data_IF_825613468004
#
_entry.id   IF_825613468004
#
_cell.length_a   1.000
_cell.length_b   1.000
_cell.length_c   1.000
_cell.angle_alpha   90.00
_cell.angle_beta   90.00
_cell.angle_gamma   90.00
#
_symmetry.space_group_name_H-M   'P 1'
#
loop_
_entity.id
_entity.type
_entity.pdbx_description
1 polymer ?
#
# COMPACT_ATOMS: atom_id res chain seq x y z
N UNK A 1 -26.17 1.03 -1.76
CA UNK A 1 -24.94 2.06 -1.41
C UNK A 1 -24.02 2.46 -0.17
N UNK A 2 -23.50 0.86 0.46
CA UNK A 2 -22.86 1.73 1.62
C UNK A 2 -22.44 2.81 1.66
N UNK A 3 -22.02 3.40 2.34
CA UNK A 3 -21.66 5.18 1.95
C UNK A 3 -20.23 4.71 2.61
N UNK A 4 -19.38 4.98 1.78
CA UNK A 4 -18.09 4.33 2.05
C UNK A 4 -16.83 5.58 2.80
N UNK A 5 -18.14 7.07 3.18
CA UNK A 5 -17.45 7.56 4.17
C UNK A 5 -18.07 7.09 5.12
N UNK A 6 -19.04 6.51 5.66
CA UNK A 6 -19.68 6.19 6.70
C UNK A 6 -19.27 5.12 7.18
N UNK A 7 -18.19 4.12 5.89
CA UNK A 7 -17.44 3.20 6.58
C UNK A 7 -16.06 3.71 7.08
N UNK A 8 -15.39 4.73 6.28
CA UNK A 8 -14.40 5.61 7.23
C UNK A 8 -14.47 6.29 8.43
N UNK A 9 -15.78 6.93 8.51
CA UNK A 9 -16.41 7.39 9.87
C UNK A 9 -16.92 6.41 10.78
N UNK A 10 -17.03 5.25 10.54
CA UNK A 10 -17.84 4.48 11.54
C UNK A 10 -16.52 3.32 12.22
N UNK A 11 -15.37 3.69 11.22
CA UNK A 11 -14.53 2.05 11.70
C UNK A 11 -13.03 3.02 12.20
N UNK A 12 -12.91 4.44 12.31
CA UNK A 12 -11.92 5.33 12.62
C UNK A 12 -12.42 6.09 13.80
N UNK A 13 -12.28 5.74 15.41
CA UNK A 13 -12.97 5.93 16.35
C UNK A 13 -12.28 7.01 16.47
N UNK A 14 -12.09 8.04 16.01
CA UNK A 14 -11.10 9.34 16.61
C UNK A 14 -11.71 10.30 17.45
N UNK A 15 -10.35 9.78 18.49
CA UNK A 15 -10.40 10.62 19.67
C UNK A 15 -9.21 11.83 19.34
N UNK A 16 -10.61 12.76 20.08
CA UNK A 16 -10.07 14.36 19.69
C UNK A 16 -9.03 14.62 20.34
N UNK A 17 -8.67 13.92 20.98
CA UNK A 17 -6.97 14.05 21.96
C UNK A 17 -6.38 13.43 21.78
N UNK A 18 -6.05 12.54 20.53
CA UNK A 18 -4.71 11.83 19.93
C UNK A 18 -4.89 12.11 18.91
N UNK A 19 -4.53 13.28 18.19
CA UNK A 19 -3.54 13.97 16.73
C UNK A 19 -2.46 13.56 16.98
N UNK A 20 -2.01 11.57 17.26
CA UNK A 20 -0.90 11.75 16.12
C UNK A 20 -1.18 11.66 14.56
N UNK A 21 -0.72 12.36 14.19
CA UNK A 21 -1.12 12.80 12.94
C UNK A 21 0.37 11.48 12.47
N UNK A 22 -0.25 10.50 11.27
CA UNK A 22 0.29 9.68 10.81
C UNK A 22 0.41 10.44 9.57
N UNK A 23 1.90 10.37 9.51
CA UNK A 23 1.73 11.63 8.39
C UNK A 23 2.27 10.47 6.97
N UNK A 24 1.65 10.55 6.12
CA UNK A 24 1.80 10.01 4.65
C UNK A 24 2.71 10.96 3.97
N UNK A 25 3.99 10.81 3.28
CA UNK A 25 4.57 11.62 2.69
C UNK A 25 4.34 11.45 1.64
N UNK A 26 4.29 12.73 0.79
CA UNK A 26 4.01 13.19 -0.92
C UNK A 26 4.14 12.66 -1.39
N UNK A 27 5.22 11.54 -1.34
CA UNK A 27 5.81 10.65 -2.68
C UNK A 27 4.65 9.66 -2.50
N UNK A 28 3.89 9.38 -1.56
CA UNK A 28 2.73 8.67 -1.47
C UNK A 28 1.57 9.03 -2.84
N UNK A 29 0.95 10.20 -1.96
CA UNK A 29 0.16 11.20 -3.19
C UNK A 29 0.55 11.13 -4.54
N UNK A 30 1.95 11.78 -5.04
CA UNK A 30 2.98 11.76 -6.58
C UNK A 30 2.40 9.97 -7.01
N UNK A 31 2.63 9.17 -6.29
CA UNK A 31 2.59 7.54 -6.91
C UNK A 31 0.87 7.53 -7.47
N UNK A 32 0.20 8.16 -6.68
CA UNK A 32 -1.41 8.19 -6.83
C UNK A 32 -1.83 9.04 -8.08
N UNK A 33 -1.26 10.09 -7.91
CA UNK A 33 -1.50 10.85 -9.21
C UNK A 33 -0.53 10.27 -10.81
N UNK A 34 -0.02 9.95 -10.02
CA UNK A 34 0.98 9.24 -11.49
C UNK A 34 0.40 8.16 -12.01
N UNK A 35 -0.55 7.29 -11.26
CA UNK A 35 -1.46 6.25 -11.35
C UNK A 35 -2.49 6.59 -12.34
N UNK A 36 -3.42 7.84 -11.49
CA UNK A 36 -4.60 7.98 -12.34
C UNK A 36 -3.55 8.68 -13.71
N UNK A 37 -3.00 9.58 -13.85
CA UNK A 37 -2.45 10.11 -15.12
C UNK A 37 -2.14 9.43 -16.36
N UNK A 38 -1.04 8.03 -15.68
CA UNK A 38 -1.12 7.05 -16.67
C UNK A 38 -2.19 6.48 -17.57
N UNK A 39 -3.28 6.07 -16.57
CA UNK A 39 -4.14 5.23 -16.60
C UNK A 39 -5.66 5.82 -17.58
N UNK A 40 -5.82 7.54 -17.12
CA UNK A 40 -7.22 7.94 -17.17
C UNK A 40 -6.80 9.40 -17.80
N UNK A 41 -5.73 9.45 -17.38
CA UNK A 41 -5.25 10.96 -18.14
C UNK A 41 -5.64 12.42 -17.28
N UNK A 42 -5.28 13.81 -18.03
CA UNK A 42 -4.99 14.28 -16.82
C UNK A 42 -6.60 15.03 -16.19
N UNK A 43 -7.55 15.04 -17.53
CA UNK A 43 -8.71 15.53 -17.30
C UNK A 43 -9.46 14.43 -16.04
N UNK A 44 -9.34 13.41 -16.14
CA UNK A 44 -9.44 12.75 -14.69
C UNK A 44 -8.79 12.61 -13.47
N UNK A 45 -7.80 13.02 -13.22
CA UNK A 45 -6.89 13.83 -12.33
C UNK A 45 -7.89 14.99 -11.66
N UNK A 46 -7.40 16.06 -12.73
CA UNK A 46 -8.08 17.08 -12.49
C UNK A 46 -9.74 16.95 -11.72
N UNK A 47 -10.98 16.01 -12.03
CA UNK A 47 -12.03 15.43 -11.61
C UNK A 47 -11.50 15.20 -10.36
N UNK A 48 -10.97 14.16 -10.25
CA UNK A 48 -10.65 13.52 -8.55
C UNK A 48 -9.54 14.38 -8.15
N UNK A 49 -9.13 15.22 -7.95
CA UNK A 49 -8.00 16.60 -7.39
C UNK A 49 -9.38 16.99 -6.83
N UNK A 50 -10.37 17.56 -7.55
CA UNK A 50 -11.38 19.03 -7.19
C UNK A 50 -12.21 18.12 -6.15
N UNK A 51 -12.68 16.76 -6.95
CA UNK A 51 -13.85 15.93 -5.54
C UNK A 51 -12.98 15.76 -4.08
N UNK A 52 -11.72 15.43 -3.75
CA UNK A 52 -10.81 14.84 -3.41
C UNK A 52 -10.69 16.66 -2.23
N UNK A 53 -10.95 18.06 -2.88
CA UNK A 53 -10.12 19.14 -2.64
C UNK A 53 -8.37 18.79 -2.21
N UNK A 54 -7.84 18.46 -2.87
CA UNK A 54 -6.73 18.17 -2.89
C UNK A 54 -5.31 19.28 -3.36
N UNK A 55 -4.72 19.45 -3.15
CA UNK A 55 -3.30 20.10 -3.86
C UNK A 55 -3.19 19.89 -5.14
N UNK A 56 -2.46 20.82 -6.01
CA UNK A 56 -2.55 20.03 -8.03
C UNK A 56 -0.85 19.48 -7.45
N UNK A 57 -0.03 19.21 -6.81
CA UNK A 57 0.91 18.61 -6.82
C UNK A 57 1.65 18.63 -4.89
N UNK A 58 2.84 17.46 -5.01
CA UNK A 58 3.16 17.34 -3.57
C UNK A 58 4.77 17.42 -3.73
N UNK A 59 5.19 17.62 -2.41
CA UNK A 59 6.61 17.34 -1.89
C UNK A 59 7.04 16.09 -1.37
N UNK A 60 8.07 15.14 -2.21
CA UNK A 60 7.93 13.98 -2.06
C UNK A 60 8.41 13.89 -0.49
N UNK A 61 9.21 14.36 -0.47
CA UNK A 61 9.74 14.16 1.37
C UNK A 61 8.85 14.87 2.41
N UNK A 62 8.13 15.67 2.43
CA UNK A 62 7.16 16.10 3.06
C UNK A 62 6.02 15.23 3.49
N UNK A 63 5.28 15.46 5.01
CA UNK A 63 4.23 14.97 5.54
C UNK A 63 3.02 15.83 5.03
N UNK A 64 1.94 14.69 4.42
CA UNK A 64 0.75 15.17 4.82
C UNK A 64 -0.06 14.17 5.36
N UNK A 65 -1.42 14.43 5.81
CA UNK A 65 -2.57 14.01 6.71
C UNK A 65 -2.90 12.93 5.90
N UNK A 66 -2.90 11.43 6.70
CA UNK A 66 -3.39 10.70 5.86
C UNK A 66 -4.94 10.52 5.05
N UNK A 67 -5.48 11.55 5.92
CA UNK A 67 -6.89 11.72 5.62
C UNK A 67 -6.95 12.48 4.01
N UNK A 68 -6.13 13.27 3.24
CA UNK A 68 -5.66 13.50 2.24
C UNK A 68 -5.48 12.10 0.85
N UNK A 69 -4.93 10.98 1.82
CA UNK A 69 -4.82 10.32 1.25
C UNK A 69 -5.73 9.39 0.60
N UNK A 70 -6.81 9.22 1.74
CA UNK A 70 -7.98 8.67 1.90
C UNK A 70 -8.70 9.38 0.97
N UNK A 71 -9.23 10.84 1.11
CA UNK A 71 -9.88 11.02 0.30
C UNK A 71 -9.36 11.12 -1.47
N UNK A 72 -8.43 10.99 -1.68
CA UNK A 72 -7.91 10.68 -2.95
C UNK A 72 -8.76 9.44 -3.48
N UNK A 73 -8.29 8.38 -2.81
CA UNK A 73 -8.83 6.90 -3.10
C UNK A 73 -10.55 7.60 -3.01
N UNK A 74 -11.31 7.71 -2.22
CA UNK A 74 -12.43 8.32 -2.30
C UNK A 74 -13.30 8.58 -3.22
N UNK A 75 -11.95 9.69 -3.66
CA UNK A 75 -12.82 10.86 -4.72
C UNK A 75 -12.10 10.00 -6.58
N UNK A 76 -11.66 9.05 -6.18
CA UNK A 76 -11.26 7.72 -7.24
C UNK A 76 -12.06 6.89 -7.48
N UNK A 77 -12.98 6.39 -6.54
CA UNK A 77 -14.02 5.73 -5.96
C UNK A 77 -15.21 6.40 -6.88
N UNK A 78 -15.27 7.74 -6.82
CA UNK A 78 -16.70 8.18 -6.92
C UNK A 78 -16.58 8.63 -8.66
N UNK A 79 -15.10 8.93 -9.20
CA UNK A 79 -14.95 9.37 -10.44
C UNK A 79 -15.45 8.30 -11.65
N UNK A 80 -14.36 7.37 -10.96
CA UNK A 80 -13.78 5.89 -12.33
C UNK A 80 -15.53 5.08 -11.62
N UNK A 81 -16.36 5.20 -10.52
CA UNK A 81 -17.43 3.98 -10.46
C UNK A 81 -16.79 3.11 -10.01
N UNK A 82 -15.48 2.69 -9.47
CA UNK A 82 -14.82 1.70 -9.32
C UNK A 82 -14.58 1.06 -8.06
N UNK A 83 -14.92 0.15 -7.44
CA UNK A 83 -14.84 -0.11 -6.35
C UNK A 83 -13.23 -0.27 -5.32
N UNK A 84 -13.09 0.72 -3.94
CA UNK A 84 -11.40 1.64 -3.41
C UNK A 84 -10.88 -0.41 -3.59
N UNK A 85 -11.44 -1.33 -3.38
CA UNK A 85 -10.59 -2.36 -3.42
C UNK A 85 -9.47 -2.69 -4.55
N UNK A 86 -10.42 -2.29 -6.00
CA UNK A 86 -9.35 -2.38 -7.23
C UNK A 86 -8.75 -1.34 -7.20
N UNK A 87 -8.62 -0.20 -7.08
CA UNK A 87 -8.04 1.03 -6.73
C UNK A 87 -7.05 1.06 -6.11
N UNK A 88 -7.18 0.12 -4.53
CA UNK A 88 -6.12 0.33 -4.15
C UNK A 88 -5.13 -1.06 -4.50
N UNK A 89 -5.92 -2.19 -4.97
CA UNK A 89 -4.75 -2.70 -5.44
C UNK A 89 -3.94 -2.73 -7.04
N UNK A 90 -4.54 -1.42 -8.02
CA UNK A 90 -4.01 -1.10 -8.60
C UNK A 90 -2.90 -0.02 -8.01
N UNK A 91 -2.85 0.46 -7.31
CA UNK A 91 -1.99 1.22 -6.62
C UNK A 91 -1.07 0.63 -6.23
N UNK A 92 -1.28 -0.76 -5.70
CA UNK A 92 -0.65 -1.45 -5.19
C UNK A 92 0.89 -1.74 -6.06
N UNK A 93 0.39 -2.33 -7.12
CA UNK A 93 0.97 -2.66 -8.32
C UNK A 93 1.62 -1.49 -8.96
N UNK A 94 1.18 -0.85 -8.90
CA UNK A 94 1.53 0.48 -9.87
C UNK A 94 2.66 1.25 -8.51
N UNK A 95 2.37 1.19 -7.46
CA UNK A 95 4.08 1.72 -6.53
C UNK A 95 5.01 0.79 -6.55
N UNK A 96 4.79 -0.72 -6.89
CA UNK A 96 6.55 -1.60 -7.49
C UNK A 96 6.78 -1.41 -8.59
N UNK A 97 5.69 -1.36 -9.58
CA UNK A 97 6.30 -1.50 -10.91
C UNK A 97 7.24 -0.10 -11.34
N UNK A 98 6.25 1.00 -10.61
CA UNK A 98 6.46 2.25 -11.47
C UNK A 98 6.91 3.19 -10.61
N UNK A 99 6.92 3.08 -9.32
CA UNK A 99 7.69 3.96 -8.34
C UNK A 99 9.04 3.54 -7.07
N UNK A 100 8.93 2.05 -7.37
CA UNK A 100 9.50 1.38 -6.41
C UNK A 100 10.73 1.09 -7.54
N UNK A 101 10.37 -0.08 -8.45
CA UNK A 101 11.58 -0.47 -9.23
C UNK A 101 12.20 0.84 -10.16
N UNK A 102 11.72 2.06 -10.62
CA UNK A 102 12.27 2.99 -10.85
C UNK A 102 12.98 3.97 -10.44
N UNK A 103 12.50 4.01 -9.05
CA UNK A 103 13.09 5.48 -8.37
C UNK A 103 14.32 5.36 -6.98
N UNK A 104 13.56 3.85 -6.98
CA UNK A 104 14.35 3.26 -5.98
C UNK A 104 15.23 2.12 -6.54
N UNK A 105 15.49 1.45 -7.15
CA UNK A 105 16.13 0.47 -8.20
C UNK A 105 17.08 -0.09 -6.82
N UNK A 106 18.22 0.15 -6.32
CA UNK A 106 19.15 0.11 -5.50
C UNK A 106 18.54 -0.75 -4.24
N UNK A 107 17.73 -0.33 -3.56
CA UNK A 107 16.90 -0.11 -2.79
C UNK A 107 16.66 -1.72 -3.12
N UNK A 108 15.59 -1.50 -3.89
CA UNK A 108 15.22 -2.63 -3.58
C UNK A 108 15.71 -4.08 -4.38
N UNK A 109 16.77 -4.08 -5.05
CA UNK A 109 17.81 -5.21 -5.53
C UNK A 109 18.33 -5.32 -4.08
N UNK A 110 18.77 -5.07 -3.31
CA UNK A 110 19.63 -4.65 -2.31
C UNK A 110 18.77 -5.51 -0.46
N UNK A 111 17.33 -5.06 -1.44
CA UNK A 111 16.34 -5.89 0.04
C UNK A 111 16.25 -7.21 -0.40
N UNK A 112 16.47 -7.97 -1.75
CA UNK A 112 16.01 -9.67 -2.46
C UNK A 112 16.31 -9.43 -3.65
N UNK A 113 16.51 -11.08 -4.07
CA UNK A 113 16.24 -10.88 -5.24
C UNK A 113 15.36 -11.85 -5.68
N UNK A 114 14.58 -12.25 -4.81
CA UNK A 114 13.01 -12.59 -5.37
C UNK A 114 12.51 -12.73 -4.80
N UNK A 115 10.93 -13.03 -4.28
CA UNK A 115 10.33 -12.68 -3.76
C UNK A 115 9.95 -12.81 -2.28
N UNK A 116 10.41 -14.18 -2.05
CA UNK A 116 10.36 -14.63 -0.30
C UNK A 116 11.97 -13.78 0.39
N UNK A 117 12.99 -13.37 -0.41
CA UNK A 117 14.14 -12.88 0.47
C UNK A 117 13.56 -11.00 0.71
N UNK A 118 13.14 -10.77 -0.87
CA UNK A 118 12.19 -9.53 -0.37
C UNK A 118 11.60 -9.35 0.92
N UNK A 119 10.58 -9.83 0.63
CA UNK A 119 9.41 -9.89 1.68
C UNK A 119 10.13 -10.64 3.20
N UNK A 120 10.90 -11.29 3.06
CA UNK A 120 11.64 -11.16 4.42
C UNK A 120 12.55 -10.29 5.08
N UNK A 121 12.95 -9.02 4.22
CA UNK A 121 13.59 -7.97 4.46
C UNK A 121 12.76 -6.70 4.68
N UNK A 122 11.94 -6.83 4.32
CA UNK A 122 11.07 -5.38 4.47
C UNK A 122 10.85 -4.67 5.46
N UNK A 123 11.06 -5.64 6.94
CA UNK A 123 10.99 -4.55 7.42
C UNK A 123 12.32 -3.94 8.01
N UNK A 124 13.44 -4.94 7.64
CA UNK A 124 15.06 -4.02 7.59
C UNK A 124 14.80 -3.21 6.38
N UNK A 125 14.06 -2.78 5.42
CA UNK A 125 14.48 -1.96 4.46
C UNK A 125 13.85 -1.05 4.71
N UNK A 126 12.31 -1.07 5.49
CA UNK A 126 11.41 0.50 6.26
C UNK A 126 12.27 0.53 7.06
N UNK A 127 13.35 0.06 7.81
CA UNK A 127 14.04 0.55 9.18
C UNK A 127 15.19 1.77 8.50
N UNK A 128 15.61 1.13 7.59
CA UNK A 128 16.35 1.85 6.62
C UNK A 128 16.30 3.07 6.36
N UNK A 129 14.65 3.12 5.68
CA UNK A 129 14.00 3.97 4.75
C UNK A 129 13.66 5.29 6.20
N UNK A 130 13.34 4.88 7.37
CA UNK A 130 12.91 5.89 8.54
C UNK A 130 14.35 6.77 8.79
N UNK A 131 15.49 6.11 8.62
CA UNK A 131 16.68 7.41 8.75
C UNK A 131 16.35 8.80 7.79
N UNK A 132 16.06 8.58 6.93
CA UNK A 132 16.05 9.47 6.13
C UNK A 132 14.36 9.92 6.22
N UNK A 133 13.13 9.45 6.65
CA UNK A 133 11.84 9.65 6.79
C UNK A 133 11.62 9.08 8.19
N UNK A 134 11.93 9.92 9.45
CA UNK A 134 11.19 9.64 10.69
C UNK A 134 10.42 9.95 11.21
N UNK A 135 8.94 10.58 10.42
CA UNK A 135 7.68 10.20 10.72
C UNK A 135 7.45 9.23 10.00
N UNK A 136 7.76 8.56 8.88
CA UNK A 136 7.23 7.17 8.32
C UNK A 136 6.90 6.46 9.17
N UNK A 137 5.66 5.89 9.28
CA UNK A 137 5.09 5.05 9.85
C UNK A 137 4.48 3.72 9.17
N UNK A 138 5.42 2.78 8.80
CA UNK A 138 5.12 1.78 7.70
C UNK A 138 4.69 0.40 8.56
N UNK A 139 4.06 -0.43 7.82
CA UNK A 139 3.80 -1.68 8.19
C UNK A 139 4.62 -2.48 8.40
N UNK A 140 4.75 -3.61 9.41
CA UNK A 140 5.58 -4.38 9.56
C UNK A 140 4.89 -5.58 9.36
N UNK A 141 5.72 -6.77 8.71
CA UNK A 141 6.02 -8.12 7.85
C UNK A 141 6.58 -9.37 8.87
N UNK A 142 5.56 -10.37 9.01
CA UNK A 142 6.52 -11.69 9.21
C UNK A 142 6.21 -12.69 8.78
N UNK A 143 7.09 -13.41 8.02
CA UNK A 143 7.07 -14.27 6.24
C UNK A 143 7.88 -14.96 7.26
N UNK A 144 6.95 -16.33 7.06
CA UNK A 144 7.47 -17.59 7.19
C UNK A 144 7.25 -18.53 6.06
N UNK A 145 8.11 -19.44 5.92
CA UNK A 145 8.24 -20.48 4.54
C UNK A 145 7.81 -21.98 5.90
N UNK A 146 6.91 -22.30 4.58
CA UNK A 146 6.01 -23.89 4.79
C UNK A 146 6.69 -24.13 4.43
N UNK A 147 7.43 -24.75 3.37
CA UNK A 147 8.07 -25.40 2.08
C UNK A 147 6.87 -25.33 0.74
N UNK A 148 7.61 -25.81 -0.10
CA UNK A 148 7.42 -26.10 -1.27
C UNK A 148 6.66 -25.06 -1.97
N UNK A 149 7.53 -23.68 -1.84
CA UNK A 149 6.91 -22.66 -2.30
C UNK A 149 5.65 -22.25 -1.67
N UNK A 150 5.50 -21.88 -0.54
CA UNK A 150 4.13 -21.88 0.42
C UNK A 150 4.79 -20.97 1.48
N UNK A 151 4.29 -19.64 1.32
CA UNK A 151 4.87 -18.60 2.46
C UNK A 151 3.01 -18.42 3.54
N UNK A 152 3.78 -17.77 4.74
CA UNK A 152 2.84 -17.58 5.75
C UNK A 152 3.49 -16.18 5.77
N UNK A 153 2.40 -14.94 5.57
CA UNK A 153 3.04 -13.42 5.68
C UNK A 153 1.92 -12.97 6.81
N UNK A 154 2.57 -12.10 7.57
CA UNK A 154 1.48 -11.64 9.13
C UNK A 154 1.75 -10.20 8.33
N UNK A 155 0.47 -9.41 8.28
CA UNK A 155 0.90 -8.19 8.20
C UNK A 155 0.07 -7.62 9.44
N UNK A 156 0.92 -6.57 9.98
CA UNK A 156 0.69 -5.73 11.31
C UNK A 156 0.93 -4.16 10.63
N UNK A 157 -0.62 -3.41 10.52
CA UNK A 157 -0.41 -1.85 10.50
C UNK A 157 -1.84 -1.28 11.50
N UNK A 158 -1.39 -0.01 11.57
CA UNK A 158 -2.22 0.78 12.20
C UNK A 158 -2.87 1.61 11.47
N UNK A 159 -3.04 1.47 10.09
CA UNK A 159 -3.87 1.79 9.34
C UNK A 159 -5.09 1.17 8.99
N UNK A 160 -6.23 1.12 8.65
CA UNK A 160 -6.90 0.24 8.31
C UNK A 160 -7.51 0.32 7.31
N UNK A 161 -7.77 -0.70 6.15
CA UNK A 161 -8.49 -0.83 4.71
C UNK A 161 -7.61 -0.96 4.29
N UNK A 162 -6.21 -0.72 4.06
CA UNK A 162 -5.18 -1.06 3.37
C UNK A 162 -4.65 -2.50 2.60
N UNK A 163 -5.95 -3.87 3.22
CA UNK A 163 -5.19 -4.99 3.16
C UNK A 163 -5.04 -5.08 1.21
N UNK A 164 -6.24 -4.37 0.49
CA UNK A 164 -6.04 -4.53 -1.23
C UNK A 164 -4.85 -4.04 -1.27
N UNK A 165 -4.23 -2.79 -1.10
CA UNK A 165 -3.26 -2.26 -1.59
C UNK A 165 -1.53 -3.29 -1.33
N UNK A 166 -1.56 -3.86 0.27
CA UNK A 166 -0.92 -4.92 0.28
C UNK A 166 -0.68 -6.12 -0.78
N UNK A 167 -1.83 -6.60 -1.28
CA UNK A 167 -2.38 -7.90 -2.03
C UNK A 167 -1.76 -7.09 -3.55
N UNK A 168 -1.61 -6.00 -3.76
CA UNK A 168 -1.42 -5.36 -4.88
C UNK A 168 0.23 -5.30 -5.19
N UNK A 169 0.75 -4.95 -3.95
CA UNK A 169 2.27 -4.81 -3.43
C UNK A 169 3.06 -6.20 -4.08
N UNK A 170 2.01 -7.57 -3.57
CA UNK A 170 2.68 -8.55 -3.50
C UNK A 170 2.71 -9.07 -4.92
N UNK A 171 1.33 -8.83 -6.16
CA UNK A 171 1.17 -8.81 -6.92
C UNK A 171 1.92 -8.11 -8.07
N UNK A 172 2.38 -6.87 -7.45
CA UNK A 172 3.70 -6.04 -7.92
C UNK A 172 5.23 -6.58 -8.13
N UNK A 173 5.53 -7.41 -6.51
CA UNK A 173 6.85 -7.85 -6.78
C UNK A 173 6.99 -9.30 -7.05
N UNK A 174 5.60 -10.01 -7.54
CA UNK A 174 5.59 -11.02 -8.36
C UNK A 174 5.30 -11.28 -9.56
N UNK A 175 4.99 -9.64 -10.43
CA UNK A 175 5.62 -9.44 -11.88
C UNK A 175 7.02 -8.81 -11.79
N UNK A 176 7.50 -8.35 -10.81
CA UNK A 176 8.99 -7.22 -10.59
C UNK A 176 10.14 -8.79 -10.54
N UNK A 177 10.03 -9.68 -9.99
CA UNK A 177 10.84 -11.04 -10.04
C UNK A 177 10.26 -12.60 -10.60
N UNK A 178 9.28 -11.73 -11.42
CA UNK A 178 8.63 -12.88 -12.77
C UNK A 178 8.46 -14.25 -11.91
N UNK A 179 8.11 -14.28 -11.00
CA UNK A 179 7.33 -15.38 -9.98
C UNK A 179 5.83 -15.29 -9.75
N UNK A 180 4.85 -16.44 -10.17
CA UNK A 180 3.63 -15.94 -9.78
C UNK A 180 3.08 -16.56 -8.96
N UNK A 181 2.17 -15.83 -8.51
CA UNK A 181 1.93 -15.78 -7.01
C UNK A 181 0.14 -16.33 -7.03
N UNK A 182 -0.03 -17.26 -5.89
CA UNK A 182 -1.59 -17.36 -5.62
C UNK A 182 -1.70 -16.92 -4.06
N UNK A 183 -2.76 -15.62 -3.79
CA UNK A 183 -2.42 -15.34 -2.50
C UNK A 183 -4.47 -15.66 -1.83
N UNK A 184 -4.15 -16.88 -0.93
CA UNK A 184 -5.15 -16.91 0.10
C UNK A 184 -5.39 -16.13 1.47
N UNK A 185 -6.07 -15.58 1.48
CA UNK A 185 -6.80 -14.74 2.59
C UNK A 185 -7.06 -15.42 4.08
N UNK A 186 -6.42 -15.78 5.21
CA UNK A 186 -6.72 -16.25 6.06
C UNK A 186 -7.48 -14.86 7.48
N UNK A 187 -8.58 -14.77 7.84
CA UNK A 187 -8.49 -14.08 8.90
C UNK A 187 -8.24 -14.76 10.37
N UNK A 188 -6.96 -14.80 10.70
CA UNK A 188 -6.73 -15.02 11.89
C UNK A 188 -7.95 -14.89 13.54
N UNK A 189 -8.31 -15.52 13.92
CA UNK A 189 -8.52 -15.31 15.55
C UNK A 189 -7.34 -15.11 16.47
N UNK A 190 -6.62 -14.24 15.82
CA UNK A 190 -5.57 -13.79 16.82
C UNK A 190 -5.66 -12.33 17.38
N UNK A 191 -6.29 -12.81 18.65
CA UNK A 191 -5.87 -11.66 19.65
C UNK A 191 -4.54 -11.00 19.93
N UNK A 192 -4.17 -9.72 20.11
CA UNK A 192 -4.95 -8.26 20.33
C UNK A 192 -4.48 -7.69 19.06
N UNK A 193 -3.91 -7.77 18.32
CA UNK A 193 -3.45 -6.86 17.15
C UNK A 193 -4.31 -6.76 16.30
N UNK A 194 -4.78 -5.82 15.00
CA UNK A 194 -5.36 -5.83 13.87
C UNK A 194 -4.46 -6.17 12.79
N UNK A 195 -4.35 -7.59 13.22
CA UNK A 195 -3.05 -7.98 12.30
C UNK A 195 -4.22 -9.00 11.13
N UNK A 196 -3.64 -8.98 9.75
CA UNK A 196 -4.03 -9.92 8.66
C UNK A 196 -3.01 -11.09 8.56
N UNK A 197 -3.31 -12.36 8.42
CA UNK A 197 -2.88 -13.55 7.52
C UNK A 197 -3.03 -13.70 6.31
N UNK A 198 -2.15 -14.13 5.47
CA UNK A 198 -2.38 -14.66 4.21
C UNK A 198 -1.42 -15.89 3.98
N UNK A 199 -1.93 -16.48 3.10
CA UNK A 199 -0.67 -17.40 2.59
C UNK A 199 -0.50 -17.82 1.01
N UNK A 200 0.85 -17.38 0.76
CA UNK A 200 1.12 -17.06 -0.82
C UNK A 200 1.69 -18.35 -1.30
N UNK A 201 1.27 -19.07 -1.92
CA UNK A 201 2.02 -19.49 -2.84
C UNK A 201 2.31 -19.20 -4.05
N UNK A 202 4.13 -19.48 -4.41
CA UNK A 202 4.65 -19.16 -5.67
C UNK A 202 5.67 -19.80 -5.85
N UNK A 203 5.93 -19.61 -7.32
CA UNK A 203 6.63 -20.12 -8.29
C UNK A 203 8.25 -20.22 -7.47
N UNK A 204 8.98 -21.16 -7.21
CA UNK A 204 10.36 -21.50 -6.66
C UNK A 204 10.71 -20.96 -8.16
N UNK A 205 11.64 -20.25 -8.67
CA UNK A 205 12.43 -20.59 -9.48
C UNK A 205 13.63 -21.39 -9.18
N UNK A 206 14.09 -22.53 -9.99
CA UNK A 206 15.18 -23.25 -10.43
C UNK A 206 16.58 -22.66 -10.32
#
# INVERSE_FOLDING_TARGET
MIDFLAFISHNININPYQVRTVNMYGLVNKAVKGLVLEQFGEETWQKIRETAQAPDDYVAMQGYDDALTYRLVGAAVEVLGVPAEQILHAFGEYWVLKTAAIHYADMMSSTGSNLFVFLQNLDAMHSRIKVSMPNLNPPSFRVKSLGDGLLQVDYFSSREGLLPFVVGLIHGLSKHFDQAVEIEHIDPKLNPLPSKRMKIKYQVKA
#
